data_IF_141492706783
#
_entry.id   IF_141492706783
#
_cell.length_a   1.000
_cell.length_b   1.000
_cell.length_c   1.000
_cell.angle_alpha   90.00
_cell.angle_beta   90.00
_cell.angle_gamma   90.00
#
_symmetry.space_group_name_H-M   'P 1'
#
loop_
_entity.id
_entity.type
_entity.pdbx_description
1 polymer ?
#
# COMPACT_ATOMS: atom_id res chain seq x y z
N UNK A 1 -11.81 0.39 21.87
CA UNK A 1 -11.60 1.51 21.46
C UNK A 1 -12.35 1.26 19.98
N UNK A 2 -13.65 2.16 19.57
CA UNK A 2 -14.00 1.96 18.28
C UNK A 2 -13.64 2.86 17.16
N UNK A 3 -13.58 1.97 16.15
CA UNK A 3 -12.62 3.10 14.85
C UNK A 3 -13.65 4.10 14.47
N UNK A 4 -13.29 5.25 13.52
CA UNK A 4 -14.60 5.92 13.12
C UNK A 4 -14.62 4.87 11.57
N UNK A 5 -15.89 5.29 11.18
CA UNK A 5 -16.96 5.06 10.46
C UNK A 5 -17.51 5.68 9.48
N UNK A 6 -17.88 7.13 10.01
CA UNK A 6 -17.91 8.12 9.13
C UNK A 6 -17.27 8.43 8.06
N UNK A 7 -17.28 8.33 6.53
CA UNK A 7 -16.28 8.58 5.25
C UNK A 7 -15.70 9.98 5.02
N UNK A 8 -16.68 10.60 5.75
CA UNK A 8 -16.14 12.20 5.30
C UNK A 8 -15.21 12.45 6.36
N UNK A 9 -15.03 12.10 7.93
CA UNK A 9 -14.48 12.56 8.64
C UNK A 9 -13.53 11.42 8.64
N UNK A 10 -12.87 10.03 8.25
CA UNK A 10 -11.92 9.34 7.66
C UNK A 10 -11.37 10.37 6.88
N UNK A 11 -11.98 10.83 6.03
CA UNK A 11 -11.33 11.26 4.51
C UNK A 11 -10.58 12.83 5.29
N UNK A 12 -11.47 13.75 5.73
CA UNK A 12 -10.73 14.87 6.42
C UNK A 12 -9.99 14.43 7.04
N UNK A 13 -9.22 13.21 8.03
CA UNK A 13 -8.76 13.33 9.09
C UNK A 13 -7.68 12.50 8.91
N UNK A 14 -7.80 12.11 6.67
CA UNK A 14 -6.36 11.04 6.05
C UNK A 14 -4.88 12.04 6.33
N UNK A 15 -4.24 11.74 6.87
CA UNK A 15 -2.62 11.52 6.28
C UNK A 15 -2.27 11.00 5.94
N UNK A 16 -2.09 11.44 4.53
CA UNK A 16 -1.18 10.39 3.98
C UNK A 16 0.62 10.38 3.91
N UNK A 17 0.69 9.06 4.43
CA UNK A 17 2.52 9.41 4.79
C UNK A 17 3.63 8.49 4.24
N UNK A 18 3.93 9.01 3.11
CA UNK A 18 4.80 8.27 2.12
C UNK A 18 6.48 7.98 2.66
N UNK A 19 6.82 6.31 2.37
CA UNK A 19 7.59 5.84 3.26
C UNK A 19 8.57 6.06 2.44
N UNK A 20 10.20 6.42 2.96
CA UNK A 20 11.39 6.90 2.22
C UNK A 20 12.05 5.63 1.33
N UNK A 21 11.94 4.08 1.67
CA UNK A 21 12.41 3.24 1.07
C UNK A 21 11.32 2.86 0.21
N UNK A 22 11.83 1.94 -1.45
CA UNK A 22 11.29 1.93 -1.99
C UNK A 22 11.13 0.05 -1.65
N UNK A 23 10.01 -0.65 -2.39
CA UNK A 23 9.19 -1.43 -2.35
C UNK A 23 9.41 -2.45 -3.92
N UNK A 24 9.23 -3.79 -3.72
CA UNK A 24 9.19 -4.33 -5.51
C UNK A 24 8.02 -5.71 -4.42
N UNK A 25 7.35 -5.95 -5.74
CA UNK A 25 6.38 -7.25 -5.52
C UNK A 25 7.05 -8.26 -6.51
N UNK A 26 7.24 -9.37 -5.87
CA UNK A 26 7.82 -10.55 -6.00
C UNK A 26 6.54 -11.58 -5.88
N UNK A 27 6.54 -12.62 -7.01
CA UNK A 27 6.05 -13.69 -6.96
C UNK A 27 6.91 -15.35 -6.73
N UNK A 28 6.23 -15.85 -6.03
CA UNK A 28 6.88 -17.13 -5.96
C UNK A 28 6.03 -18.36 -5.96
N UNK A 29 6.47 -19.03 -7.27
CA UNK A 29 5.25 -20.85 -7.35
C UNK A 29 5.90 -21.98 -6.52
N UNK A 30 6.56 -21.62 -6.20
CA UNK A 30 7.87 -23.48 -5.46
C UNK A 30 8.10 -22.80 -4.17
N UNK A 31 7.84 -22.15 -3.31
CA UNK A 31 7.84 -21.56 -1.83
C UNK A 31 6.91 -21.24 -1.43
N UNK A 32 6.62 -21.74 -0.10
CA UNK A 32 5.53 -21.73 0.44
C UNK A 32 6.28 -20.49 1.73
N UNK A 33 5.08 -19.79 2.51
CA UNK A 33 4.91 -18.82 3.23
C UNK A 33 6.08 -19.09 4.54
N UNK A 34 6.38 -20.29 4.99
CA UNK A 34 7.92 -20.43 5.81
C UNK A 34 9.00 -20.38 5.34
N UNK A 35 9.29 -20.50 4.29
CA UNK A 35 10.41 -20.46 3.42
C UNK A 35 10.78 -18.96 3.13
N UNK A 36 9.88 -18.22 3.03
CA UNK A 36 9.30 -16.82 2.38
C UNK A 36 9.97 -15.58 3.55
N UNK A 37 9.47 -16.37 4.87
CA UNK A 37 9.94 -15.40 6.08
C UNK A 37 11.01 -15.23 6.40
N UNK A 38 12.11 -15.89 6.10
CA UNK A 38 13.47 -15.73 5.49
C UNK A 38 13.98 -14.46 4.62
N UNK A 39 12.97 -14.18 3.98
CA UNK A 39 13.17 -12.90 3.21
C UNK A 39 12.61 -11.91 3.64
N UNK A 40 12.32 -11.64 5.09
CA UNK A 40 12.04 -10.24 5.79
C UNK A 40 10.65 -9.45 5.14
N UNK A 41 9.87 -9.83 4.20
CA UNK A 41 8.74 -9.38 3.62
C UNK A 41 7.93 -8.69 4.33
N UNK A 42 7.45 -7.66 3.82
CA UNK A 42 6.36 -6.53 4.70
C UNK A 42 4.75 -7.09 4.66
N UNK A 43 5.13 -8.19 3.87
CA UNK A 43 3.82 -8.66 3.26
C UNK A 43 3.93 -9.57 2.73
N UNK A 44 2.80 -10.86 3.13
CA UNK A 44 3.10 -12.42 1.94
C UNK A 44 1.15 -12.35 1.76
N UNK A 45 1.31 -12.77 0.25
CA UNK A 45 -0.46 -13.26 0.07
C UNK A 45 -0.33 -14.25 -0.64
N UNK A 46 -0.88 -15.69 -0.11
CA UNK A 46 -0.99 -16.99 -0.82
C UNK A 46 -2.28 -16.57 -2.11
N UNK A 47 -1.41 -16.52 -3.46
CA UNK A 47 -2.60 -16.66 -4.59
C UNK A 47 -2.55 -18.05 -5.39
N UNK A 48 -3.31 -17.94 -5.76
CA UNK A 48 -3.33 -19.52 -6.99
C UNK A 48 -2.34 -19.97 -7.36
N UNK A 49 -1.19 -18.95 -8.11
CA UNK A 49 -0.55 -18.86 -9.14
C UNK A 49 1.01 -19.14 -8.15
N UNK A 50 1.28 -18.76 -6.78
CA UNK A 50 1.81 -18.48 -5.66
C UNK A 50 1.90 -17.75 -4.81
N UNK A 51 3.31 -17.70 -4.06
CA UNK A 51 3.11 -16.64 -2.76
C UNK A 51 3.77 -15.47 -3.24
N UNK A 52 2.92 -14.41 -3.43
CA UNK A 52 3.43 -12.71 -3.72
C UNK A 52 4.13 -12.66 -2.34
N UNK A 53 5.09 -11.82 -2.50
CA UNK A 53 5.93 -11.50 -1.20
C UNK A 53 6.10 -9.78 -1.78
N UNK A 54 6.37 -8.41 -0.71
CA UNK A 54 6.15 -7.44 -0.54
C UNK A 54 7.55 -7.26 0.31
N UNK A 55 8.59 -7.17 -0.54
CA UNK A 55 9.56 -6.79 0.08
C UNK A 55 10.54 -5.27 -0.03
N UNK A 56 11.21 -5.26 0.86
CA UNK A 56 12.26 -3.65 0.80
C UNK A 56 13.28 -3.78 -0.08
N UNK A 57 13.44 -3.04 -1.01
CA UNK A 57 13.91 -3.14 -2.63
C UNK A 57 15.51 -3.40 -2.01
N UNK A 58 16.20 -3.24 -0.62
CA UNK A 58 17.55 -3.55 -0.48
C UNK A 58 17.69 -5.22 -0.55
N UNK A 59 16.55 -5.82 0.18
CA UNK A 59 16.42 -7.40 1.08
C UNK A 59 16.04 -8.00 -1.09
N UNK A 60 15.23 -7.63 -1.91
CA UNK A 60 15.13 -7.96 -2.84
C UNK A 60 16.37 -7.82 -3.95
N UNK A 61 17.15 -6.41 -3.81
CA UNK A 61 18.89 -6.92 -4.05
C UNK A 61 19.69 -8.17 -3.51
N UNK A 62 19.67 -7.99 -2.55
CA UNK A 62 20.41 -8.98 -2.07
C UNK A 62 19.85 -10.46 -3.09
N UNK A 63 18.68 -11.00 -2.59
CA UNK A 63 18.44 -11.95 -3.51
C UNK A 63 18.18 -12.20 -5.16
N UNK A 64 18.80 -10.99 -5.31
CA UNK A 64 18.60 -10.75 -7.08
C UNK A 64 17.40 -10.73 -7.74
N UNK A 65 16.44 -9.98 -6.68
CA UNK A 65 15.02 -9.89 -7.32
C UNK A 65 14.63 -8.62 -7.66
N UNK A 66 16.05 -7.40 -7.87
CA UNK A 66 15.60 -6.03 -7.75
C UNK A 66 15.02 -5.67 -9.66
N UNK A 67 14.51 -6.66 -10.46
CA UNK A 67 14.79 -6.26 -11.52
C UNK A 67 13.02 -5.75 -11.75
N UNK A 68 11.94 -6.14 -11.20
CA UNK A 68 10.90 -5.85 -11.09
C UNK A 68 10.76 -4.16 -10.72
N UNK A 69 9.33 -3.66 -11.44
CA UNK A 69 9.05 -2.20 -10.48
C UNK A 69 9.17 -2.01 -9.47
N UNK A 70 9.44 -0.73 -9.00
CA UNK A 70 10.11 -0.61 -7.96
C UNK A 70 8.34 0.54 -7.51
N UNK A 71 8.05 0.61 -6.15
CA UNK A 71 7.01 0.96 -5.76
C UNK A 71 7.39 1.89 -4.48
N UNK A 72 6.69 2.56 -3.84
CA UNK A 72 6.22 3.31 -3.13
C UNK A 72 5.20 2.99 -1.20
N UNK A 73 5.37 2.94 -0.39
CA UNK A 73 3.97 2.58 -0.23
C UNK A 73 3.75 4.39 0.62
N UNK A 74 2.33 4.29 0.90
CA UNK A 74 1.99 5.34 1.25
C UNK A 74 0.93 5.13 2.29
N UNK A 75 0.94 5.10 3.61
CA UNK A 75 0.43 4.89 5.26
C UNK A 75 -0.75 5.89 4.93
N UNK A 76 -2.11 5.51 5.07
CA UNK A 76 -3.31 5.97 5.40
C UNK A 76 -3.03 6.55 6.83
N UNK A 77 -2.88 7.11 7.53
CA UNK A 77 -3.19 7.24 8.71
C UNK A 77 -3.97 8.24 9.03
N UNK A 78 -5.47 7.06 9.59
CA UNK A 78 -6.37 7.59 9.99
C UNK A 78 -7.04 6.12 10.90
N UNK A 79 -7.51 6.52 11.99
CA UNK A 79 -8.17 5.92 12.92
C UNK A 79 -9.85 5.21 12.46
N UNK A 80 -9.43 4.22 11.32
CA UNK A 80 -10.51 3.79 10.88
C UNK A 80 -11.08 2.48 11.50
N UNK A 81 -12.25 1.75 11.78
CA UNK A 81 -12.95 0.84 11.40
C UNK A 81 -12.46 0.02 10.55
N UNK A 82 -11.97 -1.33 10.33
CA UNK A 82 -11.80 -2.34 9.42
C UNK A 82 -13.41 -2.02 9.04
N UNK A 83 -14.67 -2.05 9.58
CA UNK A 83 -15.84 -1.91 8.70
C UNK A 83 -16.24 -0.34 7.53
N UNK A 84 -14.87 0.32 8.30
CA UNK A 84 -15.31 1.63 7.24
C UNK A 84 -15.64 1.24 6.03
N UNK A 85 -17.18 1.74 5.22
CA UNK A 85 -17.43 1.64 4.43
C UNK A 85 -16.90 3.05 3.28
N UNK A 86 -16.13 2.78 2.51
CA UNK A 86 -15.94 3.54 1.01
C UNK A 86 -14.39 4.51 0.97
N UNK A 87 -13.62 4.19 1.96
CA UNK A 87 -12.20 4.98 2.32
C UNK A 87 -11.70 4.64 0.88
N UNK A 88 -11.44 2.93 0.81
CA UNK A 88 -10.49 2.65 -0.41
C UNK A 88 -11.03 3.05 -1.97
N UNK A 89 -12.19 3.07 -1.91
CA UNK A 89 -13.19 3.97 -2.83
C UNK A 89 -12.58 5.08 -3.36
N UNK A 90 -12.48 6.36 -2.08
CA UNK A 90 -12.30 7.16 -2.77
C UNK A 90 -10.86 7.56 -2.60
N UNK A 91 -10.02 6.78 -2.21
CA UNK A 91 -8.59 6.74 -2.45
C UNK A 91 -8.14 6.18 -3.62
N UNK A 92 -8.75 5.21 -4.26
CA UNK A 92 -8.44 4.72 -5.51
C UNK A 92 -9.15 5.52 -6.57
N UNK A 93 -10.30 6.17 -6.15
CA UNK A 93 -10.68 6.86 -7.49
C UNK A 93 -9.38 8.49 -7.61
N UNK A 94 -9.49 8.64 -6.53
CA UNK A 94 -8.07 10.03 -6.27
C UNK A 94 -7.33 9.96 -6.86
N UNK A 95 -6.46 8.69 -6.71
CA UNK A 95 -5.26 8.13 -7.52
C UNK A 95 -5.47 7.78 -9.30
N UNK A 96 -6.94 7.42 -9.42
CA UNK A 96 -7.26 6.99 -10.81
C UNK A 96 -7.33 8.47 -11.29
N UNK A 97 -8.03 9.20 -10.91
CA UNK A 97 -7.93 10.55 -11.74
C UNK A 97 -6.93 11.02 -12.27
N UNK A 98 -5.53 10.50 -11.83
CA UNK A 98 -4.23 11.05 -12.37
C UNK A 98 -3.57 9.98 -12.81
N UNK A 99 -4.10 8.76 -12.84
CA UNK A 99 -3.43 7.73 -13.91
C UNK A 99 -2.82 7.19 -12.78
N UNK A 100 -2.55 7.02 -11.57
CA UNK A 100 -1.72 6.60 -10.83
C UNK A 100 -2.53 4.97 -10.53
N UNK A 101 -1.59 4.21 -10.77
CA UNK A 101 -2.11 2.79 -10.13
C UNK A 101 -2.10 2.67 -8.84
N UNK A 102 -3.22 2.21 -7.92
CA UNK A 102 -3.08 1.95 -6.77
C UNK A 102 -3.23 0.51 -6.02
N UNK A 103 -1.95 -0.11 -5.71
CA UNK A 103 -1.75 -1.33 -4.92
C UNK A 103 -2.25 -0.98 -3.74
N UNK A 104 -3.37 -1.55 -3.29
CA UNK A 104 -3.67 -1.34 -1.89
C UNK A 104 -4.06 -2.43 -0.81
N UNK A 105 -3.10 -2.65 0.39
CA UNK A 105 -3.45 -3.24 0.90
C UNK A 105 -3.63 -2.41 2.55
N UNK A 106 -5.34 -3.37 2.80
CA UNK A 106 -5.62 -2.58 3.77
C UNK A 106 -5.03 -3.71 5.24
N UNK A 107 -4.48 -3.38 6.15
CA UNK A 107 -3.72 -3.94 6.95
C UNK A 107 -4.64 -3.56 8.25
N UNK A 108 -4.31 -4.31 9.25
CA UNK A 108 -4.81 -4.32 10.84
C UNK A 108 -5.41 -2.27 11.73
N UNK A 109 -4.19 -1.75 11.49
CA UNK A 109 -4.11 -0.51 11.90
C UNK A 109 -4.35 0.32 10.71
N UNK A 110 -4.10 0.37 9.70
CA UNK A 110 -4.27 1.32 8.11
C UNK A 110 -3.91 0.53 7.18
N UNK A 111 -4.78 1.39 6.33
CA UNK A 111 -4.47 1.09 5.18
C UNK A 111 -3.30 1.50 4.80
N UNK A 112 -2.59 0.89 3.45
CA UNK A 112 -1.63 1.01 2.76
C UNK A 112 -1.48 1.23 1.29
N UNK A 113 -1.02 1.96 0.45
CA UNK A 113 -1.04 2.59 -0.83
C UNK A 113 0.35 2.15 -1.55
N UNK A 114 0.62 1.56 -2.96
CA UNK A 114 2.04 1.19 -3.06
C UNK A 114 1.39 1.71 -4.45
N UNK A 115 2.08 2.39 -5.34
CA UNK A 115 2.38 3.36 -5.74
C UNK A 115 3.73 3.51 -6.54
N UNK A 116 3.86 3.41 -8.30
CA UNK A 116 5.20 3.79 -8.69
C UNK A 116 5.96 4.88 -8.34
N UNK A 117 6.78 4.28 -7.74
CA UNK A 117 8.13 5.44 -7.37
C UNK A 117 8.40 6.21 -7.90
N UNK A 118 8.26 6.61 -9.17
CA UNK A 118 8.67 7.69 -9.95
C UNK A 118 7.45 8.91 -10.03
N UNK A 119 6.34 8.45 -9.55
CA UNK A 119 4.87 8.96 -9.28
C UNK A 119 4.35 9.03 -7.76
N UNK A 120 5.20 8.95 -6.82
CA UNK A 120 5.37 8.77 -5.42
C UNK A 120 4.76 10.10 -4.64
N UNK A 121 5.43 11.07 -4.97
CA UNK A 121 4.99 12.56 -4.70
C UNK A 121 3.73 13.08 -4.97
N UNK A 122 3.27 12.87 -6.29
CA UNK A 122 2.32 13.50 -7.18
C UNK A 122 1.01 12.45 -6.45
N UNK A 123 1.43 11.16 -6.34
CA UNK A 123 -0.35 10.35 -5.27
C UNK A 123 -0.06 11.03 -3.86
N UNK A 124 0.82 11.12 -3.34
CA UNK A 124 0.82 11.90 -1.68
C UNK A 124 0.23 13.08 -2.22
N UNK A 125 0.12 14.15 -3.09
CA UNK A 125 -0.07 15.38 -3.22
C UNK A 125 -1.85 15.38 -3.36
N UNK A 126 -2.25 13.98 -4.50
CA UNK A 126 -3.20 13.86 -4.92
C UNK A 126 -4.23 13.39 -3.41
N UNK A 127 -3.79 12.83 -2.61
CA UNK A 127 -4.47 11.98 -1.59
C UNK A 127 -4.56 13.42 -0.07
N UNK A 128 -3.54 14.11 -0.73
CA UNK A 128 -3.55 15.49 0.82
C UNK A 128 -4.54 16.78 0.18
N UNK A 129 -5.01 16.20 -1.48
CA UNK A 129 -5.96 17.24 -2.13
C UNK A 129 -7.23 16.58 -1.77
N UNK A 130 -7.20 15.37 -1.55
CA UNK A 130 -8.58 14.63 -1.36
C UNK A 130 -9.19 14.64 0.15
N UNK A 131 -8.14 14.80 1.23
CA UNK A 131 -8.76 15.00 2.21
C UNK A 131 -8.91 16.53 2.89
N UNK A 132 -8.54 17.77 2.01
CA UNK A 132 -8.73 19.12 2.04
C UNK A 132 -10.15 19.32 1.08
N UNK A 133 -10.84 18.78 0.40
CA UNK A 133 -11.56 18.59 -0.42
C UNK A 133 -13.30 18.38 0.42
N UNK A 134 -13.41 17.97 1.30
CA UNK A 134 -14.51 17.21 2.26
C UNK A 134 -15.03 17.77 3.52
#
# INVERSE_FOLDING_TARGET
>A
MTGEKDLQNLIAHMRPMLDPAPYVFCTFAKKGLMELADYEPIGLFCETEGVTAILPLERARELGLADAEWFRRITLTVHSSLEAVGLTAAVSKALAQKGIPANVVAAYFHDHVFVPEERAEEAVEALRALASDV
#
